data_IF_644133351229
#
_entry.id   IF_644133351229
#
_cell.length_a   1.000
_cell.length_b   1.000
_cell.length_c   1.000
_cell.angle_alpha   90.00
_cell.angle_beta   90.00
_cell.angle_gamma   90.00
#
_symmetry.space_group_name_H-M   'P 1'
#
loop_
_entity.id
_entity.type
_entity.pdbx_description
1 polymer ?
#
# COMPACT_ATOMS: atom_id res chain seq x y z
N UNK A 1 0.15 7.73 3.19
CA UNK A 1 -0.09 6.15 3.01
C UNK A 1 -0.73 5.88 2.07
N UNK A 2 -1.06 4.68 1.16
CA UNK A 2 -2.02 4.68 0.17
C UNK A 2 -2.53 3.48 0.42
N UNK A 3 -3.96 3.53 0.26
CA UNK A 3 -4.82 2.43 0.19
C UNK A 3 -5.30 1.85 -1.48
N UNK A 4 -5.21 0.51 -1.63
CA UNK A 4 -5.23 0.18 -2.77
C UNK A 4 -6.18 -1.14 -2.84
N UNK A 5 -7.32 -0.87 -3.24
CA UNK A 5 -8.51 -2.04 -3.66
C UNK A 5 -8.24 -2.79 -5.17
N UNK A 6 -8.93 -3.67 -5.47
CA UNK A 6 -9.24 -4.22 -7.00
C UNK A 6 -10.04 -3.54 -7.55
N UNK A 7 -9.44 -2.61 -9.24
CA UNK A 7 -10.02 -1.86 -10.15
C UNK A 7 -11.55 -3.40 -11.32
N UNK A 8 -11.18 -4.41 -10.58
CA UNK A 8 -11.97 -5.53 -11.92
C UNK A 8 -13.18 -6.05 -11.11
N UNK A 9 -13.43 -5.77 -10.24
CA UNK A 9 -14.94 -5.49 -9.65
C UNK A 9 -15.03 -6.52 -8.23
N UNK A 10 -14.70 -7.86 -8.28
CA UNK A 10 -15.07 -9.06 -7.16
C UNK A 10 -14.93 -8.27 -6.12
N UNK A 11 -14.06 -7.27 -5.61
CA UNK A 11 -14.75 -6.27 -4.10
C UNK A 11 -15.57 -5.13 -4.28
N UNK A 12 -15.59 -4.52 -5.71
CA UNK A 12 -16.50 -3.59 -5.74
C UNK A 12 -18.29 -4.02 -5.38
N UNK A 13 -18.44 -5.28 -5.30
CA UNK A 13 -19.81 -5.57 -4.90
C UNK A 13 -20.00 -5.59 -3.65
N UNK A 14 -18.97 -5.23 -2.75
CA UNK A 14 -19.21 -5.25 -1.26
C UNK A 14 -19.99 -4.08 -1.05
N UNK A 15 -20.97 -4.10 0.12
CA UNK A 15 -20.83 -2.93 0.53
C UNK A 15 -20.01 -1.95 1.05
N UNK A 16 -20.33 -0.73 1.20
CA UNK A 16 -19.07 0.40 1.54
C UNK A 16 -18.65 -0.18 3.14
N UNK A 17 -19.55 -0.14 4.38
CA UNK A 17 -19.16 -1.08 5.33
C UNK A 17 -18.33 -2.34 5.51
N UNK A 18 -18.42 -3.13 5.33
CA UNK A 18 -17.31 -4.27 4.96
C UNK A 18 -16.40 -3.42 4.59
N UNK A 19 -16.00 -2.99 3.23
CA UNK A 19 -14.81 -2.00 2.10
C UNK A 19 -13.81 -0.96 3.72
N UNK A 20 -14.48 -0.91 4.50
CA UNK A 20 -13.59 0.10 5.37
C UNK A 20 -13.38 -0.37 6.01
N UNK A 21 -14.01 -1.45 6.54
CA UNK A 21 -13.24 -2.66 8.04
C UNK A 21 -11.92 -3.20 7.40
N UNK A 22 -12.36 -3.85 5.83
CA UNK A 22 -11.07 -4.39 5.27
C UNK A 22 -10.04 -3.28 4.80
N UNK A 23 -10.30 -1.88 5.05
CA UNK A 23 -9.17 -0.85 4.41
C UNK A 23 -8.70 -0.83 6.30
N UNK A 24 -9.06 -0.97 6.81
CA UNK A 24 -8.93 -0.20 8.13
C UNK A 24 -8.03 -1.32 8.94
N UNK A 25 -7.86 -2.99 8.78
CA UNK A 25 -6.82 -3.58 8.76
C UNK A 25 -6.05 -3.60 7.94
N UNK A 26 -6.05 -3.30 6.99
CA UNK A 26 -4.79 -3.32 5.88
C UNK A 26 -3.76 -1.99 6.46
N UNK A 27 -4.37 -1.03 6.89
CA UNK A 27 -4.01 0.03 7.41
C UNK A 27 -3.61 0.11 8.58
N UNK A 28 -3.85 -0.23 9.45
CA UNK A 28 -3.22 -0.97 10.88
C UNK A 28 -2.15 -2.06 10.90
N UNK A 29 -2.45 -2.89 9.58
CA UNK A 29 -1.32 -4.20 9.89
C UNK A 29 0.25 -2.74 9.06
N UNK A 30 -0.43 -1.99 7.82
CA UNK A 30 1.16 -1.96 7.04
C UNK A 30 1.85 -0.73 8.12
N UNK A 31 1.01 -0.14 9.35
CA UNK A 31 1.57 0.31 10.47
C UNK A 31 2.33 0.17 11.44
N UNK A 32 1.90 -0.87 11.75
CA UNK A 32 2.38 -2.11 12.83
C UNK A 32 4.09 -2.82 11.77
N UNK A 33 4.11 -3.12 10.88
CA UNK A 33 4.96 -3.77 10.15
C UNK A 33 6.33 -2.49 10.25
N UNK A 34 5.46 -1.39 9.85
CA UNK A 34 6.40 -0.16 9.44
C UNK A 34 6.80 1.00 10.80
N UNK A 35 6.46 0.20 11.96
CA UNK A 35 6.59 1.43 13.36
C UNK A 35 8.14 1.23 13.68
N UNK A 36 9.43 1.12 13.17
CA UNK A 36 10.67 1.65 13.00
C UNK A 36 10.77 2.26 12.23
N UNK A 37 9.95 2.68 11.09
CA UNK A 37 10.43 3.39 10.26
C UNK A 37 10.22 4.92 10.84
N UNK A 38 11.07 6.16 10.23
CA UNK A 38 10.46 7.21 10.92
C UNK A 38 9.59 7.68 10.03
N UNK A 39 9.43 7.33 9.23
CA UNK A 39 8.19 7.92 8.50
C UNK A 39 7.03 7.70 8.93
N UNK A 40 6.67 6.54 9.82
CA UNK A 40 5.71 5.75 10.07
C UNK A 40 5.42 6.40 11.82
N UNK A 41 6.50 6.81 11.97
CA UNK A 41 6.58 7.12 14.14
C UNK A 41 6.17 8.68 13.75
N UNK A 42 6.52 9.51 12.21
CA UNK A 42 5.69 10.78 12.34
C UNK A 42 4.55 10.52 11.60
N UNK A 43 4.19 9.82 10.70
CA UNK A 43 2.71 9.50 10.69
C UNK A 43 1.78 9.42 11.99
N UNK A 44 2.16 8.76 12.95
CA UNK A 44 0.94 8.29 13.68
C UNK A 44 1.42 9.12 15.36
N UNK A 45 2.22 10.27 15.01
CA UNK A 45 3.13 11.65 16.29
C UNK A 45 1.47 11.97 17.01
N UNK A 46 1.54 12.16 18.04
CA UNK A 46 0.63 12.94 18.40
C UNK A 46 0.05 14.00 17.88
N UNK A 47 0.83 14.82 17.59
CA UNK A 47 1.06 16.46 16.74
C UNK A 47 0.20 16.27 14.68
N UNK A 48 0.74 14.85 14.67
CA UNK A 48 -0.09 14.15 13.31
C UNK A 48 -1.01 13.62 13.09
N UNK A 49 -1.23 13.29 14.18
CA UNK A 49 -3.07 12.05 14.66
C UNK A 49 -4.23 13.09 13.51
N UNK A 50 -4.24 14.37 13.94
CA UNK A 50 -4.93 15.15 12.83
C UNK A 50 -4.80 15.78 11.39
N UNK A 51 -3.25 15.46 11.18
CA UNK A 51 -3.26 15.05 9.91
C UNK A 51 -3.09 14.51 8.86
N UNK A 52 -2.88 12.97 9.49
CA UNK A 52 -3.23 12.10 8.73
C UNK A 52 -3.78 11.71 7.31
N UNK A 53 -3.06 11.57 6.64
CA UNK A 53 -3.81 11.37 5.08
C UNK A 53 -3.36 10.00 4.14
N UNK A 54 -4.71 9.68 3.91
CA UNK A 54 -4.73 8.42 3.07
C UNK A 54 -5.16 8.46 1.71
N UNK A 55 -4.50 8.69 0.87
CA UNK A 55 -5.06 8.32 -0.78
C UNK A 55 -5.52 6.98 -0.97
N UNK A 56 -6.81 6.83 -1.58
CA UNK A 56 -7.36 5.32 -2.15
C UNK A 56 -7.35 5.33 -3.46
N UNK A 57 -6.62 4.39 -3.89
CA UNK A 57 -6.24 4.02 -5.22
C UNK A 57 -7.56 2.58 -5.78
N UNK A 58 -7.03 2.36 -7.09
CA UNK A 58 -7.83 1.00 -8.05
C UNK A 58 -6.71 0.63 -8.62
N UNK A 59 -6.66 -0.58 -8.64
CA UNK A 59 -5.52 -1.22 -9.64
C UNK A 59 -6.32 -1.31 -11.04
N UNK A 60 -5.37 -1.26 -12.40
CA UNK A 60 -6.33 -1.15 -13.37
C UNK A 60 -7.00 -2.89 -13.63
N UNK A 61 -8.80 -2.65 -13.82
CA UNK A 61 -9.57 -3.76 -14.16
C UNK A 61 -9.07 -3.92 -15.88
N UNK A 62 -8.36 -3.21 -16.56
CA UNK A 62 -8.14 -3.40 -18.25
C UNK A 62 -7.63 -3.50 -18.68
N UNK A 63 -7.30 -3.61 -19.98
CA UNK A 63 -6.17 -3.24 -20.99
C UNK A 63 -4.36 -4.12 -20.92
N UNK A 64 -3.65 -3.41 -21.24
CA UNK A 64 -2.49 -3.79 -21.33
C UNK A 64 -1.88 -3.75 -19.59
N UNK A 65 -2.20 -2.51 -18.67
CA UNK A 65 -1.27 -2.65 -17.59
C UNK A 65 -2.36 -2.87 -16.79
N UNK A 66 -3.51 -4.11 -16.89
CA UNK A 66 -4.25 -5.01 -16.05
C UNK A 66 -3.64 -5.95 -15.00
N UNK A 67 -3.81 -5.38 -14.09
CA UNK A 67 -3.30 -6.22 -12.39
C UNK A 67 -4.25 -6.31 -11.27
N UNK A 68 -3.72 -7.10 -10.56
CA UNK A 68 -4.56 -7.39 -9.23
C UNK A 68 -3.86 -7.07 -8.35
N UNK A 69 -3.86 -7.30 -6.82
CA UNK A 69 -3.47 -7.02 -5.83
C UNK A 69 -2.12 -7.89 -5.43
N UNK A 70 -2.50 -8.91 -5.66
CA UNK A 70 -1.13 -10.11 -5.51
C UNK A 70 -0.09 -9.65 -6.36
N UNK A 71 -0.57 -9.14 -7.52
CA UNK A 71 0.54 -8.88 -8.86
C UNK A 71 1.24 -7.56 -8.66
N UNK A 72 0.04 -6.42 -7.81
CA UNK A 72 1.04 -5.48 -7.29
C UNK A 72 1.74 -5.75 -5.91
N UNK A 73 1.12 -6.55 -5.16
CA UNK A 73 2.08 -6.77 -3.36
C UNK A 73 3.23 -7.86 -4.09
N UNK A 74 3.59 -8.58 -5.59
CA UNK A 74 4.30 -9.04 -5.54
C UNK A 74 5.48 -8.31 -6.25
N UNK A 75 5.21 -7.37 -6.47
CA UNK A 75 5.97 -5.88 -7.19
C UNK A 75 6.42 -5.34 -6.23
N UNK A 76 5.70 -4.24 -5.98
CA UNK A 76 6.04 -3.72 -3.77
C UNK A 76 7.54 -4.74 -3.35
N UNK A 77 7.22 -6.35 -2.90
CA UNK A 77 8.09 -6.95 -2.26
C UNK A 77 9.16 -7.21 -3.11
N UNK A 78 9.50 -7.47 -4.01
CA UNK A 78 10.84 -7.22 -5.03
C UNK A 78 11.28 -6.21 -5.02
N UNK A 79 10.80 -4.57 -5.19
CA UNK A 79 11.47 -3.34 -5.04
C UNK A 79 11.61 -2.96 -3.35
N UNK A 80 10.86 -3.37 -2.50
CA UNK A 80 11.75 -3.37 -0.82
C UNK A 80 12.41 -4.67 -0.64
N UNK A 81 12.89 -5.56 -1.20
CA UNK A 81 14.24 -6.46 -1.33
C UNK A 81 14.95 -5.89 -2.20
N UNK A 82 14.95 -4.67 -2.59
CA UNK A 82 16.26 -4.36 -4.13
C UNK A 82 16.57 -3.64 -3.33
N UNK A 83 15.69 -2.39 -2.23
CA UNK A 83 15.88 -1.14 -1.36
C UNK A 83 17.01 -2.12 -0.39
N UNK A 84 16.21 -2.97 0.13
CA UNK A 84 17.11 -3.89 1.70
C UNK A 84 18.25 -3.88 1.21
N UNK A 85 18.72 -4.59 0.30
CA UNK A 85 20.04 -5.21 -0.11
C UNK A 85 20.85 -4.01 -0.58
N UNK A 86 20.20 -2.77 -1.19
CA UNK A 86 20.92 -1.33 -1.62
C UNK A 86 21.67 -1.14 -0.21
N UNK A 87 20.85 -0.87 0.95
CA UNK A 87 20.99 -0.12 2.59
C UNK A 87 21.98 -1.34 3.01
N UNK A 88 21.99 -2.68 3.19
CA UNK A 88 22.65 -3.39 3.41
C UNK A 88 24.35 -3.58 2.71
N UNK A 89 24.40 -3.00 1.57
CA UNK A 89 25.65 -2.91 0.83
C UNK A 89 26.05 -1.06 1.07
N UNK A 90 25.69 -0.63 2.11
CA UNK A 90 25.98 0.61 2.58
C UNK A 90 25.41 1.76 1.13
N UNK A 91 24.82 1.58 0.05
CA UNK A 91 24.29 2.16 -1.23
C UNK A 91 23.01 2.05 -0.87
N UNK A 92 22.51 3.09 0.14
CA UNK A 92 21.09 3.78 0.21
C UNK A 92 21.42 5.28 0.05
N UNK A 93 20.82 5.55 -0.32
CA UNK A 93 20.67 7.14 -0.36
C UNK A 93 19.93 7.77 1.48
N UNK A 94 20.68 8.32 1.70
CA UNK A 94 20.10 8.75 3.22
C UNK A 94 18.60 9.42 2.99
N UNK A 95 17.82 8.99 3.47
CA UNK A 95 16.38 9.91 4.02
C UNK A 95 15.59 8.54 3.03
N UNK A 96 15.86 8.88 1.98
CA UNK A 96 15.58 7.66 1.08
C UNK A 96 15.00 6.71 1.23
N UNK A 97 13.27 5.98 2.03
CA UNK A 97 13.15 4.93 1.96
C UNK A 97 11.70 4.54 1.10
N UNK A 98 12.30 2.93 0.29
CA UNK A 98 11.03 1.92 0.03
C UNK A 98 9.62 1.70 0.84
N UNK A 99 8.78 2.02 1.23
CA UNK A 99 8.31 1.64 2.16
C UNK A 99 7.64 0.10 2.19
N UNK A 100 7.37 -0.62 3.20
CA UNK A 100 6.50 -2.26 3.49
C UNK A 100 4.99 -1.45 2.92
N UNK A 101 4.29 -2.93 2.66
CA UNK A 101 3.32 -2.74 2.24
C UNK A 101 2.20 -4.35 3.20
N UNK A 102 0.98 -4.19 3.26
CA UNK A 102 0.76 -4.99 3.95
C UNK A 102 -0.63 -5.40 2.55
N UNK A 103 -0.86 -6.95 2.17
CA UNK A 103 -2.05 -7.25 1.51
C UNK A 103 -2.91 -8.31 2.78
N UNK A 104 -4.10 -7.39 2.85
CA UNK A 104 -5.22 -7.96 3.78
C UNK A 104 -5.92 -8.94 2.59
N UNK A 105 -5.98 -10.02 3.21
CA UNK A 105 -6.63 -11.35 2.37
C UNK A 105 -7.79 -11.87 3.69
N UNK A 106 -8.68 -11.63 3.09
CA UNK A 106 -10.26 -11.61 3.95
C UNK A 106 -10.27 -13.28 3.83
N UNK A 107 -10.96 -13.73 5.17
CA UNK A 107 -11.11 -15.64 5.50
C UNK A 107 -12.77 -15.69 5.61
N UNK A 108 -13.28 -16.59 5.19
CA UNK A 108 -12.78 -18.34 4.41
C UNK A 108 -12.67 -17.89 3.57
N UNK A 109 -12.97 -16.97 2.45
CA UNK A 109 -12.54 -16.96 1.14
C UNK A 109 -11.31 -17.00 0.45
N UNK A 110 -10.59 -16.22 1.38
CA UNK A 110 -9.36 -15.93 1.02
C UNK A 110 -9.39 -15.19 0.01
N UNK A 111 -9.66 -14.09 -0.07
CA UNK A 111 -10.05 -12.84 -1.36
C UNK A 111 -9.03 -11.64 -0.36
N UNK A 112 -8.08 -11.21 -1.74
CA UNK A 112 -7.36 -10.13 -1.64
C UNK A 112 -8.38 -9.00 -1.48
N UNK A 113 -8.91 -8.11 -0.41
CA UNK A 113 -10.14 -7.04 0.02
C UNK A 113 -9.01 -5.59 -0.49
N UNK A 114 -7.47 -5.26 0.26
CA UNK A 114 -7.33 -4.06 0.15
C UNK A 114 -5.15 -4.83 0.73
N UNK A 115 -4.95 -3.73 -0.06
CA UNK A 115 -3.37 -3.78 -0.01
C UNK A 115 -3.14 -2.48 0.00
N UNK A 116 -2.55 -1.85 1.50
CA UNK A 116 -2.08 -0.77 2.32
C UNK A 116 -0.42 -0.72 1.98
N UNK A 117 0.08 0.78 2.09
CA UNK A 117 1.46 1.05 1.62
C UNK A 117 1.83 1.76 3.15
N UNK A 118 2.70 1.52 3.58
CA UNK A 118 3.01 2.25 4.78
C UNK A 118 3.36 3.86 4.74
N UNK A 119 3.43 4.76 5.32
CA UNK A 119 3.37 6.13 5.20
C UNK A 119 4.54 6.17 4.64
N UNK A 120 4.79 7.30 2.97
CA UNK A 120 6.21 7.31 2.42
C UNK A 120 6.54 8.80 2.25
N UNK A 121 7.26 9.00 1.84
CA UNK A 121 7.89 10.11 0.89
C UNK A 121 7.44 9.78 -0.35
N UNK A 122 6.60 8.76 -1.13
CA UNK A 122 6.74 8.54 -2.35
C UNK A 122 7.88 8.55 -3.49
N UNK A 123 8.66 7.37 -2.96
CA UNK A 123 9.79 7.04 -4.03
C UNK A 123 9.83 7.30 -5.09
N UNK A 124 10.35 7.31 -6.11
CA UNK A 124 10.33 7.48 -7.42
C UNK A 124 10.28 6.30 -7.75
N UNK A 125 10.62 4.78 -7.50
CA UNK A 125 10.71 3.95 -7.62
C UNK A 125 8.96 3.08 -7.29
N UNK A 126 8.24 3.37 -6.45
CA UNK A 126 7.09 3.59 -5.57
C UNK A 126 6.02 3.71 -7.10
N UNK A 127 6.22 5.22 -7.13
CA UNK A 127 5.46 6.18 -8.55
C UNK A 127 5.58 5.49 -9.63
N UNK A 128 6.38 4.83 -9.60
CA UNK A 128 6.71 4.40 -11.01
C UNK A 128 5.91 2.67 -11.06
N UNK A 129 6.08 1.93 -10.06
CA UNK A 129 4.73 0.76 -9.99
C UNK A 129 3.14 1.17 -9.77
N UNK A 130 3.00 2.69 -9.23
CA UNK A 130 1.62 2.73 -8.72
C UNK A 130 1.12 3.53 -10.04
N UNK A 131 1.67 3.89 -10.99
CA UNK A 131 1.48 4.75 -12.40
C UNK A 131 0.01 4.13 -13.21
N UNK A 132 0.53 2.62 -13.23
CA UNK A 132 -1.15 2.46 -13.43
C UNK A 132 -1.99 2.44 -12.77
N UNK A 133 -2.08 2.56 -11.62
CA UNK A 133 -3.60 2.53 -10.44
C UNK A 133 -3.74 4.04 -10.86
N UNK A 134 -5.13 4.28 -10.48
CA UNK A 134 -6.18 5.14 -10.50
C UNK A 134 -6.70 5.91 -9.30
N UNK A 135 -6.87 6.82 -8.93
CA UNK A 135 -7.94 6.81 -7.91
C UNK A 135 -8.99 6.69 -7.69
N UNK A 136 -10.04 6.03 -6.85
CA UNK A 136 -10.82 4.91 -6.77
C UNK A 136 -12.03 6.38 -6.94
N UNK A 137 -12.94 5.86 -7.75
CA UNK A 137 -14.16 6.97 -8.12
C UNK A 137 -15.05 6.75 -7.30
N UNK A 138 -16.16 7.12 -6.61
CA UNK A 138 -17.71 6.54 -6.12
C UNK A 138 -18.65 6.64 -7.43
#
# INVERSE_FOLDING_TARGET
>A
MQLIVDGSSSTLTWPKGPLMAQSAHAAISAIQISLSSPLTQTYVSPSNLGLMHKVVLQTPASGKAKMDLHELSAKLTEARKVYEKAVAEGKGEEGEEFPQHWLWVEQPENVPTCLAIAPNSKPAALKKILRPCTLLKD
#
